data_IF_689557741613
#
_entry.id   IF_689557741613
#
_cell.length_a   1.000
_cell.length_b   1.000
_cell.length_c   1.000
_cell.angle_alpha   90.00
_cell.angle_beta   90.00
_cell.angle_gamma   90.00
#
_symmetry.space_group_name_H-M   'P 1'
#
loop_
_entity.id
_entity.type
_entity.pdbx_description
1 polymer ?
#
# COMPACT_ATOMS: atom_id res chain seq x y z
N UNK A 1 29.82 0.10 -4.70
CA UNK A 1 28.44 -0.32 -3.73
C UNK A 1 27.02 0.30 -4.01
N UNK A 2 27.22 1.74 -3.69
CA UNK A 2 25.78 2.29 -2.94
C UNK A 2 24.47 2.70 -4.17
N UNK A 3 25.15 1.81 -5.53
CA UNK A 3 24.30 2.07 -6.62
C UNK A 3 23.98 1.00 -6.62
N UNK A 4 24.65 -0.15 -6.23
CA UNK A 4 23.65 -1.56 -6.25
C UNK A 4 22.74 -1.84 -4.91
N UNK A 5 23.29 -1.14 -4.13
CA UNK A 5 21.99 -1.52 -2.55
C UNK A 5 20.81 -0.40 -3.05
N UNK A 6 21.24 0.81 -3.84
CA UNK A 6 19.80 1.39 -3.83
C UNK A 6 18.93 0.59 -4.56
N UNK A 7 19.92 0.06 -5.99
CA UNK A 7 18.58 -0.57 -6.68
C UNK A 7 17.88 -2.07 -6.32
N UNK A 8 18.47 -2.37 -5.50
CA UNK A 8 18.11 -3.71 -4.30
C UNK A 8 17.17 -2.91 -3.53
N UNK A 9 16.86 -1.87 -2.64
CA UNK A 9 16.16 -1.38 -1.85
C UNK A 9 14.66 -1.39 -2.78
N UNK A 10 15.03 -0.18 -3.97
CA UNK A 10 13.78 0.19 -5.08
C UNK A 10 13.20 -1.27 -5.19
N UNK A 11 14.54 -2.32 -5.61
CA UNK A 11 13.60 -3.86 -6.27
C UNK A 11 12.68 -3.95 -4.65
N UNK A 12 12.71 -4.20 -4.26
CA UNK A 12 12.33 -4.43 -2.48
C UNK A 12 11.36 -4.31 -2.42
N UNK A 13 10.81 -2.49 -2.57
CA UNK A 13 9.90 -1.85 -2.35
C UNK A 13 8.54 -2.02 -3.29
N UNK A 14 9.61 -2.10 -4.82
CA UNK A 14 8.29 -2.48 -5.63
C UNK A 14 7.78 -3.94 -5.76
N UNK A 15 8.85 -4.91 -5.35
CA UNK A 15 7.66 -6.45 -4.64
C UNK A 15 6.42 -6.17 -3.75
N UNK A 16 7.04 -5.34 -2.47
CA UNK A 16 5.75 -5.11 -2.05
C UNK A 16 4.45 -4.63 -2.62
N UNK A 17 4.18 -3.64 -4.18
CA UNK A 17 3.61 -3.53 -4.75
C UNK A 17 2.64 -4.44 -5.79
N UNK A 18 4.13 -5.06 -6.11
CA UNK A 18 3.82 -6.42 -6.88
C UNK A 18 2.50 -7.85 -6.11
N UNK A 19 2.71 -7.56 -4.41
CA UNK A 19 2.70 -8.43 -3.90
C UNK A 19 0.84 -8.15 -3.34
N UNK A 20 0.81 -6.27 -3.20
CA UNK A 20 -0.25 -6.03 -3.08
C UNK A 20 -1.05 -6.33 -4.49
N UNK A 21 -0.41 -5.66 -5.37
CA UNK A 21 -1.37 -6.46 -6.57
C UNK A 21 -2.13 -7.51 -6.34
N UNK A 22 -0.94 -8.72 -6.21
CA UNK A 22 -1.56 -10.22 -6.12
C UNK A 22 -2.58 -10.66 -5.78
N UNK A 23 -2.93 -10.13 -4.06
CA UNK A 23 -3.99 -9.83 -3.44
C UNK A 23 -5.17 -9.82 -3.65
N UNK A 24 -5.07 -8.75 -4.94
CA UNK A 24 -6.31 -8.44 -5.92
C UNK A 24 -6.49 -9.66 -6.50
N UNK A 25 -5.56 -9.59 -7.52
CA UNK A 25 -5.52 -10.45 -8.36
C UNK A 25 -6.32 -12.16 -8.38
N UNK A 26 -6.22 -12.73 -7.10
CA UNK A 26 -6.27 -13.85 -6.65
C UNK A 26 -7.80 -13.95 -6.51
N UNK A 27 -8.20 -12.77 -6.97
CA UNK A 27 -10.41 -12.49 -6.02
C UNK A 27 -10.40 -12.66 -8.12
N UNK A 28 -9.51 -12.72 -9.26
CA UNK A 28 -10.07 -12.55 -10.48
C UNK A 28 -10.40 -11.03 -11.07
N UNK A 29 -10.30 -10.36 -9.92
CA UNK A 29 -9.78 -9.11 -10.73
C UNK A 29 -8.62 -8.06 -10.96
N UNK A 30 -8.12 -7.19 -11.97
CA UNK A 30 -7.26 -6.35 -12.06
C UNK A 30 -7.57 -5.58 -11.47
N UNK A 31 -6.89 -4.87 -10.81
CA UNK A 31 -6.54 -2.84 -10.14
C UNK A 31 -5.06 -2.59 -10.41
N UNK A 32 -5.54 -1.39 -10.72
CA UNK A 32 -3.95 -0.17 -10.84
C UNK A 32 -4.72 0.63 -9.64
N UNK A 33 -4.92 0.59 -8.54
CA UNK A 33 -5.36 1.29 -7.72
C UNK A 33 -3.84 1.76 -6.23
N UNK A 34 -2.60 0.58 -6.79
CA UNK A 34 -1.38 0.32 -5.83
C UNK A 34 -0.86 1.30 -5.76
N UNK A 35 -0.41 2.54 -6.38
CA UNK A 35 0.41 3.59 -6.71
C UNK A 35 -0.33 4.82 -5.64
N UNK A 36 -1.82 4.80 -5.61
CA UNK A 36 -2.21 5.59 -5.17
C UNK A 36 -2.00 5.38 -3.45
N UNK A 37 -2.75 3.92 -2.97
CA UNK A 37 -2.44 3.25 -1.50
C UNK A 37 -0.97 3.70 -1.19
N UNK A 38 0.04 2.87 -1.78
CA UNK A 38 1.70 3.73 -1.96
C UNK A 38 1.82 5.04 -1.33
N UNK A 39 0.84 6.20 -2.51
CA UNK A 39 0.97 7.38 -2.18
C UNK A 39 0.54 7.96 -1.02
N UNK A 40 -0.53 7.29 -0.48
CA UNK A 40 -1.14 7.40 0.91
C UNK A 40 -0.30 7.29 2.36
N UNK A 41 0.25 5.64 1.92
CA UNK A 41 1.24 4.96 3.17
C UNK A 41 2.13 5.97 3.22
N UNK A 42 3.32 6.70 2.14
CA UNK A 42 4.26 7.04 1.76
C UNK A 42 3.84 8.43 3.24
N UNK A 43 2.84 9.00 2.38
CA UNK A 43 2.46 10.40 3.23
C UNK A 43 2.32 10.79 4.54
N UNK A 44 1.54 9.01 5.23
CA UNK A 44 1.11 9.05 6.02
C UNK A 44 2.59 8.76 7.10
N UNK A 45 2.96 7.72 6.58
CA UNK A 45 4.44 7.89 7.54
C UNK A 45 5.37 8.90 7.15
N UNK A 46 5.47 9.34 6.22
CA UNK A 46 6.64 10.43 6.04
C UNK A 46 5.43 11.61 6.97
N UNK A 47 4.27 11.91 7.29
CA UNK A 47 3.66 13.41 8.25
C UNK A 47 3.75 12.42 10.30
N UNK A 48 4.05 11.02 10.17
CA UNK A 48 3.92 10.78 11.38
C UNK A 48 5.35 10.90 12.07
N UNK A 49 6.66 10.43 11.19
CA UNK A 49 8.16 10.26 11.74
C UNK A 49 8.22 11.61 11.26
N UNK A 50 7.95 12.64 10.59
CA UNK A 50 9.01 14.01 10.36
C UNK A 50 8.10 15.21 10.92
N UNK A 51 7.23 15.05 11.19
CA UNK A 51 6.15 16.29 11.59
C UNK A 51 5.77 15.84 13.38
N UNK A 52 5.41 14.78 13.55
CA UNK A 52 4.86 13.87 15.34
C UNK A 52 6.42 13.37 15.28
N UNK A 53 7.34 13.40 14.82
CA UNK A 53 8.42 12.11 15.55
C UNK A 53 8.23 11.06 16.35
N UNK A 54 7.25 10.35 15.57
CA UNK A 54 6.96 9.23 15.69
C UNK A 54 8.46 8.26 14.88
N UNK A 55 8.47 7.21 16.11
CA UNK A 55 9.30 5.98 15.70
C UNK A 55 9.02 5.20 14.44
N UNK A 56 9.50 4.55 13.39
CA UNK A 56 9.29 4.04 11.85
C UNK A 56 8.95 3.06 12.51
N UNK A 57 8.61 2.11 13.67
CA UNK A 57 8.47 1.07 14.26
C UNK A 57 6.83 1.03 14.23
N UNK A 58 5.97 1.98 14.42
CA UNK A 58 5.23 2.04 14.86
C UNK A 58 4.23 3.01 13.48
N UNK A 59 5.09 4.15 13.27
CA UNK A 59 4.85 4.74 11.81
C UNK A 59 4.01 3.78 10.95
N UNK A 60 4.99 2.59 10.45
CA UNK A 60 5.22 1.91 9.27
C UNK A 60 3.38 0.97 9.56
N UNK A 61 3.01 0.41 10.36
CA UNK A 61 1.84 -0.67 10.59
C UNK A 61 0.77 0.18 10.27
N UNK A 62 0.64 1.65 11.33
CA UNK A 62 -0.40 2.72 11.36
C UNK A 62 -0.87 3.17 10.01
N UNK A 63 0.14 3.71 8.83
CA UNK A 63 0.15 3.85 7.52
C UNK A 63 -0.70 2.81 6.80
N UNK A 64 0.35 1.60 6.88
CA UNK A 64 -0.54 0.46 6.02
C UNK A 64 -2.23 0.28 6.60
N UNK A 65 -2.34 0.47 8.30
CA UNK A 65 -3.47 0.31 8.50
C UNK A 65 -4.79 1.16 7.84
N UNK A 66 -4.26 2.73 7.65
CA UNK A 66 -4.97 3.82 7.15
C UNK A 66 -5.05 3.51 5.43
N UNK A 67 -3.89 3.51 4.86
CA UNK A 67 -3.85 2.72 3.69
C UNK A 67 -5.47 1.64 3.38
N UNK A 68 -4.82 0.56 4.07
CA UNK A 68 -5.90 -0.76 4.41
C UNK A 68 -7.36 -0.04 4.29
N UNK A 69 -7.60 0.88 5.14
CA UNK A 69 -8.86 1.48 5.75
C UNK A 69 -9.49 2.53 4.63
N UNK A 70 -8.69 2.97 3.32
CA UNK A 70 -9.10 3.97 2.79
C UNK A 70 -9.42 2.62 1.63
N UNK A 71 -8.63 1.61 1.09
CA UNK A 71 -8.67 0.99 0.41
C UNK A 71 -10.23 -0.11 0.41
N UNK A 72 -10.56 -0.15 1.73
CA UNK A 72 -12.17 -0.88 2.01
C UNK A 72 -12.98 0.26 1.34
N UNK A 73 -12.74 1.34 2.00
CA UNK A 73 -13.99 2.62 1.88
C UNK A 73 -14.06 3.02 0.61
N UNK A 74 -13.04 2.38 -0.30
CA UNK A 74 -13.11 3.07 -1.78
C UNK A 74 -13.12 1.72 -2.41
N UNK A 75 -12.86 0.73 -1.93
CA UNK A 75 -13.28 -0.78 -2.96
C UNK A 75 -14.70 -1.22 -2.90
N UNK A 76 -15.27 -1.03 -1.36
CA UNK A 76 -16.80 -1.23 -1.60
C UNK A 76 -17.89 -0.66 -2.76
N UNK A 77 -17.59 0.74 -2.97
CA UNK A 77 -18.49 1.33 -4.27
C UNK A 77 -17.83 0.86 -5.24
N UNK A 78 -15.86 0.72 -5.43
CA UNK A 78 -16.04 0.29 -6.90
C UNK A 78 -16.03 -1.34 -7.30
N UNK A 79 -16.18 -2.41 -6.44
CA UNK A 79 -16.98 -3.26 -6.82
C UNK A 79 -18.01 -3.72 -7.26
N UNK A 80 -19.24 -2.47 -7.42
CA UNK A 80 -20.15 -2.22 -8.51
C UNK A 80 -19.62 -2.46 -10.00
N UNK A 81 -18.36 -2.32 -10.23
CA UNK A 81 -18.35 -1.85 -11.58
C UNK A 81 -17.22 -3.41 -11.74
N UNK A 82 -17.76 -4.09 -12.86
CA UNK A 82 -16.88 -5.39 -13.42
C UNK A 82 -15.74 -5.02 -14.73
N UNK A 83 -15.04 -5.95 -14.86
CA UNK A 83 -13.99 -6.11 -15.70
C UNK A 83 -13.11 -4.68 -15.82
N UNK A 84 -12.87 -4.20 -17.02
CA UNK A 84 -12.17 -3.09 -17.41
C UNK A 84 -12.35 -1.84 -16.96
N UNK A 85 -13.96 -1.68 -16.51
CA UNK A 85 -14.80 -0.46 -15.79
C UNK A 85 -13.57 -0.16 -14.25
N UNK A 86 -13.13 -1.44 -13.74
CA UNK A 86 -12.63 -1.45 -13.06
C UNK A 86 -11.23 -1.14 -12.87
N UNK A 87 -10.53 -1.54 -13.68
CA UNK A 87 -8.93 -0.92 -13.67
C UNK A 87 -9.46 0.71 -13.98
N UNK A 88 -10.32 0.92 -15.24
CA UNK A 88 -10.55 2.57 -15.48
C UNK A 88 -10.40 2.87 -14.20
N UNK A 89 -11.79 2.69 -13.45
CA UNK A 89 -11.93 3.71 -11.87
C UNK A 89 -10.66 3.36 -11.19
N UNK A 90 -10.12 2.96 -10.96
CA UNK A 90 -8.66 2.21 -10.06
C UNK A 90 -7.47 3.27 -10.25
N UNK A 91 -7.62 3.47 -11.85
CA UNK A 91 -6.82 4.40 -12.57
C UNK A 91 -6.76 5.59 -12.06
N UNK A 92 -8.04 6.21 -12.20
CA UNK A 92 -8.36 7.62 -11.89
C UNK A 92 -8.46 7.63 -10.51
N UNK A 93 -9.02 6.66 -9.66
CA UNK A 93 -8.55 6.80 -7.83
C UNK A 93 -7.03 7.40 -8.16
N UNK A 94 -6.09 6.32 -8.21
CA UNK A 94 -4.67 6.82 -8.11
C UNK A 94 -4.45 8.09 -8.52
N UNK A 95 -4.57 8.73 -9.59
CA UNK A 95 -4.91 10.04 -10.29
C UNK A 95 -5.24 10.95 -9.25
N UNK A 96 -6.49 10.73 -9.09
CA UNK A 96 -7.10 11.90 -7.80
C UNK A 96 -6.26 11.57 -6.59
N UNK A 97 -6.05 10.52 -6.11
CA UNK A 97 -4.82 10.95 -4.93
C UNK A 97 -3.63 11.50 -5.25
N UNK A 98 -2.85 11.42 -6.66
CA UNK A 98 -1.91 11.99 -7.26
C UNK A 98 -2.26 13.52 -7.10
N UNK A 99 -2.99 14.23 -7.41
CA UNK A 99 -3.90 15.36 -7.72
C UNK A 99 -3.51 15.84 -6.23
N UNK A 100 -4.58 14.94 -5.06
CA UNK A 100 -4.62 15.75 -4.06
C UNK A 100 -3.81 16.11 -3.18
N UNK A 101 -2.00 15.06 -3.14
CA UNK A 101 -0.76 15.38 -2.77
C UNK A 101 -0.71 16.33 -3.42
N UNK A 102 -0.49 16.61 -4.87
CA UNK A 102 -0.08 17.82 -5.60
C UNK A 102 -0.50 19.15 -5.17
N UNK A 103 -1.44 19.30 -4.88
CA UNK A 103 -1.99 19.95 -4.05
C UNK A 103 -2.16 20.33 -2.85
N UNK A 104 -1.78 19.50 -1.82
CA UNK A 104 -1.52 19.60 -0.20
C UNK A 104 -0.36 20.24 -0.21
N UNK A 105 -0.79 21.22 0.69
CA UNK A 105 0.21 22.50 1.09
C UNK A 105 0.35 22.60 2.52
N UNK A 106 1.01 21.96 2.91
CA UNK A 106 1.25 21.90 4.81
C UNK A 106 2.27 21.41 5.39
N UNK A 107 2.95 22.50 5.59
CA UNK A 107 4.10 22.44 5.95
C UNK A 107 4.74 22.68 7.53
N UNK A 108 5.39 22.28 8.48
CA UNK A 108 5.14 22.27 10.14
C UNK A 108 7.10 23.01 10.23
N UNK A 109 7.31 23.87 11.03
CA UNK A 109 8.52 24.55 11.18
C UNK A 109 9.20 23.08 12.52
N UNK A 110 10.18 22.75 11.97
CA UNK A 110 11.31 22.32 12.50
C UNK A 110 12.20 22.32 12.98
N UNK A 111 13.32 22.11 14.17
CA UNK A 111 14.35 22.87 13.85
C UNK A 111 15.42 22.75 12.93
N UNK A 112 15.52 21.30 11.89
CA UNK A 112 15.91 21.45 11.04
C UNK A 112 15.63 21.60 10.04
N UNK A 113 14.42 22.64 9.42
CA UNK A 113 13.90 23.08 8.18
C UNK A 113 12.30 22.75 8.36
N UNK A 114 11.54 23.76 7.28
CA UNK A 114 10.79 23.45 7.23
C UNK A 114 10.29 21.77 6.44
N UNK A 115 9.20 21.25 7.06
CA UNK A 115 9.10 19.86 7.00
C UNK A 115 7.56 19.97 6.87
N UNK A 116 7.16 18.56 5.59
CA UNK A 116 5.59 18.48 5.30
C UNK A 116 5.48 18.40 3.47
N UNK A 117 4.61 18.19 3.53
CA UNK A 117 4.21 18.56 2.39
C UNK A 117 3.93 20.06 1.43
N UNK A 118 4.29 19.67 0.01
CA UNK A 118 4.72 20.97 -0.42
C UNK A 118 4.07 20.90 -1.81
N UNK A 119 2.53 20.61 -1.99
CA UNK A 119 2.01 20.40 -3.33
C UNK A 119 3.06 19.49 -4.45
N UNK A 120 3.44 20.63 -5.36
CA UNK A 120 4.18 19.91 -6.37
C UNK A 120 5.56 19.62 -6.16
N UNK A 121 6.39 20.18 -5.38
CA UNK A 121 7.68 19.75 -5.25
C UNK A 121 7.24 18.62 -4.02
N UNK A 122 6.28 17.79 -3.73
CA UNK A 122 6.14 16.37 -3.12
C UNK A 122 6.72 16.82 -1.71
N UNK A 123 7.25 15.70 -0.96
CA UNK A 123 6.73 15.88 0.89
C UNK A 123 8.41 16.24 1.04
N UNK A 124 8.79 17.47 1.47
CA UNK A 124 10.18 18.33 1.85
C UNK A 124 10.37 17.52 3.28
N UNK A 125 11.74 17.15 3.56
CA UNK A 125 12.34 17.33 5.09
C UNK A 125 12.14 16.20 5.76
N UNK A 126 12.23 14.74 4.53
CA UNK A 126 12.14 13.98 5.61
C UNK A 126 13.53 13.23 5.95
N UNK A 127 13.96 13.27 6.96
CA UNK A 127 15.73 13.13 7.51
C UNK A 127 15.55 11.92 8.30
N UNK A 128 13.95 10.62 8.54
CA UNK A 128 14.39 9.93 9.98
C UNK A 128 15.73 9.32 9.22
N UNK A 129 15.79 8.52 8.16
CA UNK A 129 17.33 7.65 8.32
C UNK A 129 18.60 8.31 8.33
N UNK A 130 18.79 9.45 7.65
CA UNK A 130 20.11 10.12 8.05
C UNK A 130 20.10 10.61 9.70
N UNK A 131 19.02 11.27 10.01
CA UNK A 131 19.26 11.63 11.35
C UNK A 131 19.42 10.62 12.73
N UNK A 132 19.14 9.23 12.48
CA UNK A 132 19.51 7.96 13.29
C UNK A 132 20.64 7.42 12.55
N UNK A 133 21.20 7.84 11.79
CA UNK A 133 22.60 7.24 11.44
C UNK A 133 22.40 6.03 10.82
N UNK A 134 21.46 5.92 9.84
CA UNK A 134 21.39 4.28 9.29
C UNK A 134 22.04 4.64 7.90
N UNK A 135 22.85 3.07 7.78
CA UNK A 135 23.41 2.45 6.97
C UNK A 135 22.34 2.16 5.82
N UNK A 136 23.02 2.49 4.49
CA UNK A 136 22.55 1.85 3.51
C UNK A 136 22.13 0.41 3.44
N UNK A 137 22.66 -0.37 4.14
CA UNK A 137 22.66 -1.72 4.46
C UNK A 137 21.28 -1.96 5.38
N UNK A 138 21.27 -0.92 6.51
CA UNK A 138 20.43 -1.15 7.47
C UNK A 138 18.81 -1.18 6.78
N UNK A 139 18.60 -0.03 5.91
CA UNK A 139 17.68 0.23 5.16
C UNK A 139 17.09 -1.33 4.68
N UNK A 140 18.15 -1.09 3.64
CA UNK A 140 18.10 -2.97 2.76
C UNK A 140 17.93 -4.16 3.64
N UNK A 141 18.21 -4.31 4.71
CA UNK A 141 18.35 -4.88 5.28
C UNK A 141 16.43 -5.26 6.15
N UNK A 142 16.25 -4.06 6.49
CA UNK A 142 14.51 -3.48 6.72
C UNK A 142 13.92 -3.76 5.65
N UNK A 143 14.11 -3.07 4.34
CA UNK A 143 12.91 -3.56 3.30
C UNK A 143 12.74 -4.83 3.14
N UNK A 144 13.94 -5.77 3.08
CA UNK A 144 13.96 -7.35 2.56
C UNK A 144 13.10 -7.86 3.35
N UNK A 145 13.73 -7.74 5.29
CA UNK A 145 13.04 -8.31 6.19
C UNK A 145 11.50 -8.03 6.17
N UNK A 146 10.61 -6.58 5.92
CA UNK A 146 9.44 -6.49 5.66
C UNK A 146 8.96 -6.91 4.57
N UNK A 147 9.35 -7.24 3.11
CA UNK A 147 9.22 -8.31 2.03
C UNK A 147 9.07 -9.62 2.44
N UNK A 148 10.08 -10.07 2.70
CA UNK A 148 9.74 -11.44 3.86
C UNK A 148 8.59 -11.74 4.64
N UNK A 149 7.92 -10.95 5.51
CA UNK A 149 7.15 -11.24 6.39
C UNK A 149 6.11 -11.02 5.67
N UNK A 150 6.20 -10.22 4.78
CA UNK A 150 4.64 -10.27 3.97
C UNK A 150 4.52 -11.36 3.00
N UNK A 151 5.40 -11.44 2.82
CA UNK A 151 5.59 -13.32 2.14
C UNK A 151 4.94 -14.71 2.80
N UNK A 152 5.62 -14.22 4.13
CA UNK A 152 5.19 -15.11 4.96
C UNK A 152 3.92 -14.81 5.55
N UNK A 153 3.38 -13.82 5.42
CA UNK A 153 2.27 -13.53 5.64
C UNK A 153 0.70 -14.02 5.12
N UNK A 154 1.18 -13.65 3.37
CA UNK A 154 1.05 -14.34 2.28
C UNK A 154 0.63 -15.96 1.94
N UNK A 155 1.32 -16.09 2.20
CA UNK A 155 1.74 -17.31 1.88
C UNK A 155 0.63 -18.65 3.31
N UNK A 156 0.83 -17.82 4.32
CA UNK A 156 -0.06 -18.24 5.25
C UNK A 156 -2.00 -18.10 5.25
N UNK A 157 -1.94 -16.81 4.53
CA UNK A 157 -3.31 -16.08 4.27
C UNK A 157 -4.08 -17.00 3.08
N UNK A 158 -3.28 -17.33 2.07
CA UNK A 158 -3.38 -18.33 1.18
C UNK A 158 -3.79 -19.94 1.71
N UNK A 159 -3.16 -20.43 2.43
CA UNK A 159 -3.75 -21.55 3.32
C UNK A 159 -4.51 -21.09 4.62
N UNK A 160 -5.21 -20.27 4.45
CA UNK A 160 -6.51 -20.12 5.32
C UNK A 160 -7.80 -20.22 4.70
N UNK A 161 -8.77 -20.01 5.14
CA UNK A 161 -10.04 -20.00 4.78
C UNK A 161 -10.82 -18.73 3.72
N UNK A 162 -9.86 -17.69 3.88
CA UNK A 162 -9.94 -16.03 3.59
C UNK A 162 -9.14 -16.33 1.86
N UNK A 163 -8.02 -17.52 1.80
CA UNK A 163 -7.62 -17.65 0.55
C UNK A 163 -8.22 -18.46 -0.24
N UNK A 164 -8.58 -19.44 0.51
CA UNK A 164 -9.54 -20.53 0.06
C UNK A 164 -10.89 -19.22 -0.65
N UNK A 165 -11.38 -18.67 0.09
CA UNK A 165 -12.95 -17.98 -1.04
C UNK A 165 -12.44 -16.88 -1.87
N UNK A 166 -11.20 -16.22 -1.16
CA UNK A 166 -10.51 -15.69 -2.52
C UNK A 166 -10.01 -16.43 -3.95
N UNK A 167 -9.46 -17.72 -3.86
CA UNK A 167 -9.53 -18.33 -5.25
C UNK A 167 -10.95 -18.84 -5.71
N UNK A 168 -11.37 -19.48 -4.89
CA UNK A 168 -13.28 -20.15 -5.51
C UNK A 168 -13.71 -18.80 -5.77
N UNK A 169 -13.65 -17.38 -5.27
CA UNK A 169 -14.23 -15.96 -6.39
C UNK A 169 -13.56 -16.04 -7.25
N UNK A 170 -12.20 -16.01 -7.97
CA UNK A 170 -11.55 -15.56 -8.90
C UNK A 170 -11.60 -16.96 -9.73
N UNK A 171 -12.04 -18.24 -9.63
CA UNK A 171 -12.14 -19.29 -10.62
C UNK A 171 -13.72 -18.80 -11.13
N UNK A 172 -14.45 -18.99 -10.79
CA UNK A 172 -16.04 -18.53 -11.18
C UNK A 172 -16.94 -18.26 -9.85
N UNK A 173 -17.03 -16.83 -10.47
CA UNK A 173 -18.20 -15.63 -9.68
C UNK A 173 -19.59 -16.66 -9.18
N UNK A 174 -20.00 -16.76 -10.05
CA UNK A 174 -21.45 -17.69 -10.09
C UNK A 174 -21.33 -18.63 -9.47
N UNK A 175 -20.38 -19.46 -9.70
CA UNK A 175 -20.61 -20.69 -8.99
C UNK A 175 -19.98 -20.49 -7.21
N UNK A 176 -19.20 -19.59 -7.34
CA UNK A 176 -18.71 -19.13 -5.78
C UNK A 176 -20.16 -18.11 -5.04
N UNK A 177 -20.90 -17.72 -5.95
CA UNK A 177 -22.17 -17.44 -4.97
C UNK A 177 -23.50 -18.32 -4.73
N UNK A 178 -23.59 -19.29 -6.05
CA UNK A 178 -24.50 -20.44 -5.72
C UNK A 178 -23.65 -21.69 -4.57
N UNK A 179 -22.41 -21.21 -4.58
CA UNK A 179 -22.44 -22.01 -2.58
C UNK A 179 -22.46 -20.55 -2.07
N UNK A 180 -23.23 -19.70 -1.73
CA UNK A 180 -23.13 -19.15 -0.28
C UNK A 180 -22.36 -17.87 -0.25
N UNK A 181 -20.73 -18.14 -0.61
CA UNK A 181 -20.56 -17.09 -1.06
C UNK A 181 -20.47 -15.53 -1.18
N UNK A 182 -20.19 -14.78 -0.16
CA UNK A 182 -20.21 -13.24 -0.26
C UNK A 182 -19.27 -12.96 -1.02
N UNK A 183 -19.25 -12.54 -2.42
CA UNK A 183 -18.76 -12.04 -3.23
C UNK A 183 -17.74 -10.67 -3.00
N UNK A 184 -18.67 -9.86 -2.42
CA UNK A 184 -18.44 -8.20 -1.91
C UNK A 184 -17.13 -8.55 -0.65
N UNK A 185 -17.59 -9.20 -0.23
CA UNK A 185 -16.84 -9.21 1.47
C UNK A 185 -15.49 -10.05 0.81
N UNK A 186 -15.62 -10.93 0.01
CA UNK A 186 -14.47 -11.94 -0.69
C UNK A 186 -13.65 -9.92 -1.35
N UNK A 187 -13.62 -9.93 -2.01
CA UNK A 187 -13.26 -8.86 -3.22
C UNK A 187 -12.53 -7.96 -2.13
N UNK A 188 -13.29 -7.28 -1.49
CA UNK A 188 -13.55 -6.20 -0.45
C UNK A 188 -12.08 -6.63 1.13
N UNK A 189 -11.99 -7.84 1.30
CA UNK A 189 -11.02 -8.26 1.77
C UNK A 189 -9.64 -8.18 1.49
N UNK A 190 -10.05 -8.78 -0.28
CA UNK A 190 -8.26 -8.41 -0.41
C UNK A 190 -8.41 -7.24 -1.58
N UNK A 191 -8.78 -6.38 -1.21
CA UNK A 191 -8.32 -4.73 -2.10
C UNK A 191 -8.30 -4.14 -0.48
N UNK A 192 -8.79 -4.28 0.94
CA UNK A 192 -8.04 -4.19 2.29
C UNK A 192 -6.55 -4.20 2.44
N UNK A 193 -6.46 -5.70 2.21
CA UNK A 193 -5.28 -6.15 2.86
C UNK A 193 -4.15 -5.99 1.55
N UNK A 194 -4.37 -5.71 -0.16
CA UNK A 194 -3.76 -5.62 -0.83
C UNK A 194 -3.49 -3.91 -0.71
N UNK A 195 -4.25 -2.94 -0.16
CA UNK A 195 -3.97 -1.61 -0.06
C UNK A 195 -3.34 -1.49 1.60
N UNK A 196 -3.27 -1.72 2.51
CA UNK A 196 -2.35 -2.07 3.51
C UNK A 196 -1.18 -2.31 3.67
N UNK A 197 -0.64 -3.16 2.50
CA UNK A 197 0.86 -4.38 1.90
C UNK A 197 1.19 -2.99 0.51
N UNK A 198 0.67 -2.18 0.28
CA UNK A 198 0.26 -1.12 -0.75
C UNK A 198 0.95 0.40 0.15
N UNK A 199 0.79 0.25 1.14
CA UNK A 199 0.63 1.51 2.17
C UNK A 199 1.91 0.93 2.95
N UNK A 200 2.20 0.16 3.42
CA UNK A 200 3.79 0.05 3.94
C UNK A 200 4.85 -0.05 3.65
#
# INVERSE_FOLDING_TARGET
>A
MDFYIGLLQVIGVHTLLGLSAWCVLHTGQVSLAQGGFFAIGAYVAGMLTAMVGWPLAWALPTAALFAGCIAIAIGFPALRVKGLMLVVATTAFAEIVRLVFFNLKWQVQTPNGMVGPDGGLGFGGIRYFPANAWSGLEILSLIWSVVAAVMLFLWLLDRSRIGTLWRAVGEDEVAAQSAGINLTAAKVSAFGIGGAIAGL
#
